data_IF_902364259925
#
_entry.id   IF_902364259925
#
_cell.length_a   1.000
_cell.length_b   1.000
_cell.length_c   1.000
_cell.angle_alpha   90.00
_cell.angle_beta   90.00
_cell.angle_gamma   90.00
#
_symmetry.space_group_name_H-M   'P 1'
#
loop_
_entity.id
_entity.type
_entity.pdbx_description
1 polymer ?
#
# COMPACT_ATOMS: atom_id res chain seq x y z
N UNK A 1 15.07 26.23 10.26
CA UNK A 1 16.39 26.86 10.80
C UNK A 1 17.03 25.78 10.25
N UNK A 2 17.05 24.95 9.06
CA UNK A 2 17.54 23.70 9.00
C UNK A 2 18.12 23.34 7.45
N UNK A 3 18.47 24.57 6.74
CA UNK A 3 19.17 24.63 5.34
C UNK A 3 20.33 25.24 5.05
N UNK A 4 20.97 25.20 6.15
CA UNK A 4 22.49 25.83 6.47
C UNK A 4 23.83 24.51 6.71
N UNK A 5 23.43 23.17 7.04
CA UNK A 5 24.53 22.44 7.16
C UNK A 5 24.86 21.59 6.00
N UNK A 6 24.49 21.34 5.12
CA UNK A 6 24.63 20.86 3.95
C UNK A 6 25.73 21.33 2.43
N UNK A 7 26.14 22.42 2.73
CA UNK A 7 27.03 22.82 1.67
C UNK A 7 28.59 22.55 2.44
N UNK A 8 29.38 21.81 2.96
CA UNK A 8 30.43 21.64 3.50
C UNK A 8 30.84 20.45 3.17
N UNK A 9 30.18 19.48 2.59
CA UNK A 9 30.44 18.03 2.14
C UNK A 9 31.18 17.93 0.64
N UNK A 10 31.44 18.78 -0.17
CA UNK A 10 31.25 18.74 -1.79
C UNK A 10 32.65 19.37 -2.22
N UNK A 11 33.75 19.71 -1.24
CA UNK A 11 35.11 20.11 -1.61
C UNK A 11 36.08 19.49 -1.17
N UNK A 12 35.92 17.85 -0.92
CA UNK A 12 37.37 16.82 -0.45
C UNK A 12 37.30 15.62 -1.70
N UNK A 13 37.23 15.95 -2.45
CA UNK A 13 36.74 14.53 -3.74
C UNK A 13 37.91 14.87 -4.75
N UNK A 14 38.76 15.91 -4.86
CA UNK A 14 39.80 15.77 -6.05
C UNK A 14 40.73 16.33 -5.40
N UNK A 15 42.07 15.19 -4.80
CA UNK A 15 43.32 15.25 -5.15
C UNK A 15 43.87 14.54 -3.56
N UNK A 16 44.37 13.27 -4.31
CA UNK A 16 45.73 12.28 -3.47
C UNK A 16 45.96 11.15 -4.07
N UNK A 17 46.60 11.10 -5.67
CA UNK A 17 47.64 9.54 -5.90
C UNK A 17 48.57 10.37 -5.35
N UNK A 18 49.19 9.34 -4.73
CA UNK A 18 50.69 9.12 -4.63
C UNK A 18 51.47 9.32 -3.28
N UNK A 19 52.07 8.72 -2.61
CA UNK A 19 52.57 8.23 -1.58
C UNK A 19 52.45 7.58 -0.18
N UNK A 20 53.43 6.47 0.00
CA UNK A 20 53.53 5.25 0.47
C UNK A 20 54.22 5.55 1.64
N UNK A 21 53.81 4.69 2.60
CA UNK A 21 54.71 4.10 3.90
C UNK A 21 54.63 4.50 5.26
N UNK A 22 54.58 4.13 6.33
CA UNK A 22 54.95 4.52 7.52
C UNK A 22 53.89 4.20 9.01
N UNK A 23 54.60 2.89 9.65
CA UNK A 23 54.67 2.39 10.74
C UNK A 23 54.02 2.96 11.80
N UNK A 24 53.25 2.39 12.63
CA UNK A 24 53.13 2.17 14.02
C UNK A 24 52.96 3.32 14.84
N UNK A 25 52.27 3.59 16.34
CA UNK A 25 52.16 2.95 17.05
C UNK A 25 51.08 3.18 18.65
N UNK A 26 50.94 2.31 19.73
CA UNK A 26 50.03 2.18 20.46
C UNK A 26 49.96 3.46 21.67
N UNK A 27 48.69 3.80 21.99
CA UNK A 27 48.44 4.08 23.47
C UNK A 27 47.27 4.52 23.72
N UNK A 28 46.71 3.09 25.42
CA UNK A 28 45.60 3.00 25.53
C UNK A 28 45.45 4.98 26.71
N UNK A 29 44.25 5.07 26.95
CA UNK A 29 44.14 5.68 28.46
C UNK A 29 42.05 5.29 28.06
N UNK A 30 42.15 5.19 29.53
CA UNK A 30 40.57 4.80 29.94
C UNK A 30 40.08 6.46 30.83
N UNK A 31 38.85 6.48 30.33
CA UNK A 31 37.47 7.14 30.87
C UNK A 31 36.29 7.26 30.85
N UNK A 32 35.52 6.96 32.22
CA UNK A 32 34.37 6.99 32.42
C UNK A 32 33.30 7.81 31.57
N UNK A 33 32.01 7.21 31.17
CA UNK A 33 31.05 7.71 31.60
C UNK A 33 30.34 9.07 30.93
N UNK A 34 28.95 8.87 29.63
CA UNK A 34 28.12 9.74 30.23
C UNK A 34 26.65 8.86 28.99
N UNK A 35 26.00 8.01 29.21
CA UNK A 35 24.85 7.42 28.54
C UNK A 35 23.80 8.76 28.40
N UNK A 36 23.78 9.23 26.73
CA UNK A 36 22.34 9.31 26.31
C UNK A 36 22.19 8.22 25.10
N UNK A 37 21.02 8.09 25.53
CA UNK A 37 20.22 7.21 24.05
C UNK A 37 20.00 8.10 22.75
N UNK A 38 20.57 7.76 22.02
CA UNK A 38 20.47 7.87 20.53
C UNK A 38 20.07 7.06 19.47
N UNK A 39 19.29 6.72 19.69
CA UNK A 39 18.27 5.75 18.59
C UNK A 39 18.93 6.20 16.89
N UNK A 40 19.36 5.54 16.70
CA UNK A 40 20.51 5.29 15.12
C UNK A 40 19.39 3.51 15.40
N UNK A 41 18.52 3.45 14.76
CA UNK A 41 18.42 2.02 14.42
C UNK A 41 18.79 1.66 13.18
N UNK A 42 19.62 0.95 13.44
CA UNK A 42 20.40 -0.28 12.27
C UNK A 42 19.30 -0.88 11.62
N UNK A 43 18.63 -0.68 10.89
CA UNK A 43 17.76 -1.39 9.88
C UNK A 43 18.42 -2.04 8.58
N UNK A 44 19.87 -2.25 8.56
CA UNK A 44 20.95 -2.43 7.00
C UNK A 44 20.76 -4.20 7.61
N UNK A 45 20.43 -4.71 7.92
CA UNK A 45 20.59 -6.06 8.16
C UNK A 45 20.22 -7.02 6.68
N UNK A 46 20.90 -6.77 5.63
CA UNK A 46 20.79 -7.76 5.04
C UNK A 46 20.66 -9.25 5.13
N UNK A 47 19.83 -10.03 5.11
CA UNK A 47 19.17 -10.92 5.18
C UNK A 47 19.89 -11.95 4.74
N UNK A 48 21.16 -12.60 4.76
CA UNK A 48 22.12 -13.77 4.16
C UNK A 48 21.60 -14.64 3.97
N UNK A 49 20.75 -15.35 3.03
CA UNK A 49 20.71 -17.04 2.79
C UNK A 49 21.60 -17.57 2.80
N UNK A 50 22.05 -19.12 3.32
CA UNK A 50 22.49 -19.76 3.05
C UNK A 50 22.22 -20.79 2.02
N UNK A 51 23.18 -20.69 0.90
CA UNK A 51 23.68 -21.59 -0.27
C UNK A 51 23.37 -22.81 0.37
N UNK A 52 22.56 -23.41 -0.12
CA UNK A 52 21.97 -25.14 -0.05
C UNK A 52 23.32 -25.58 -1.28
N UNK A 53 24.39 -25.88 -0.61
CA UNK A 53 24.89 -26.82 -1.58
C UNK A 53 25.19 -28.45 -1.91
N UNK A 54 24.99 -28.73 -2.71
CA UNK A 54 25.60 -30.10 -2.82
C UNK A 54 24.19 -30.98 -3.05
N UNK A 55 24.09 -31.34 -4.24
CA UNK A 55 23.63 -32.84 -5.06
C UNK A 55 24.97 -33.57 -5.33
N UNK A 56 25.10 -34.70 -4.54
CA UNK A 56 26.38 -35.94 -5.40
C UNK A 56 25.71 -36.42 -6.56
N UNK A 57 26.56 -36.63 -7.69
CA UNK A 57 26.45 -37.35 -8.95
C UNK A 57 26.88 -38.89 -8.37
N UNK A 58 26.01 -39.55 -9.17
CA UNK A 58 26.57 -40.90 -8.86
C UNK A 58 25.92 -41.66 -10.42
N UNK A 59 26.48 -41.66 -11.70
CA UNK A 59 26.62 -42.30 -12.82
C UNK A 59 26.28 -44.22 -12.52
N UNK A 60 25.22 -44.91 -12.93
CA UNK A 60 26.07 -46.00 -13.75
C UNK A 60 24.68 -46.80 -14.39
N UNK A 61 24.72 -46.92 -15.38
CA UNK A 61 24.23 -48.08 -16.29
C UNK A 61 23.43 -49.17 -16.25
N UNK A 62 22.97 -48.91 -16.90
CA UNK A 62 22.31 -51.15 -17.02
C UNK A 62 20.86 -51.12 -17.58
N UNK A 63 20.54 -51.18 -18.75
CA UNK A 63 19.65 -51.87 -19.65
C UNK A 63 18.57 -52.40 -19.41
N UNK A 64 17.40 -52.28 -20.72
CA UNK A 64 16.47 -52.87 -21.24
C UNK A 64 15.44 -54.22 -20.38
N UNK A 65 14.16 -53.61 -20.81
CA UNK A 65 13.77 -54.77 -20.99
C UNK A 65 12.05 -54.31 -21.73
N UNK A 66 11.71 -54.45 -22.88
CA UNK A 66 10.24 -54.83 -23.34
C UNK A 66 9.24 -55.68 -22.66
N UNK A 67 7.86 -55.28 -23.04
CA UNK A 67 6.73 -55.83 -22.58
C UNK A 67 5.51 -54.81 -22.39
N UNK A 68 5.26 -55.40 -23.82
CA UNK A 68 3.80 -54.70 -24.68
C UNK A 68 2.45 -55.43 -23.69
N UNK A 69 1.18 -54.81 -23.84
CA UNK A 69 -0.49 -55.03 -24.23
C UNK A 69 -1.40 -54.84 -23.70
N UNK A 70 -2.06 -53.66 -24.02
CA UNK A 70 -3.15 -53.75 -24.47
C UNK A 70 -4.32 -54.33 -23.43
N UNK A 71 -5.17 -53.47 -23.54
CA UNK A 71 -6.55 -53.78 -23.70
C UNK A 71 -7.59 -53.45 -22.87
N UNK A 72 -8.47 -52.17 -23.24
CA UNK A 72 -9.71 -52.03 -22.78
C UNK A 72 -11.00 -53.25 -23.31
N UNK A 73 -11.68 -53.23 -22.72
CA UNK A 73 -13.27 -52.44 -23.13
C UNK A 73 -14.50 -52.79 -22.50
N UNK A 74 -15.45 -51.98 -22.15
CA UNK A 74 -16.96 -51.55 -22.31
C UNK A 74 -17.44 -52.46 -21.49
N UNK A 75 -18.72 -51.92 -21.00
CA UNK A 75 -20.22 -51.98 -20.88
C UNK A 75 -20.59 -51.91 -19.87
N UNK A 76 -22.06 -51.42 -20.02
CA UNK A 76 -23.67 -51.12 -20.40
C UNK A 76 -24.46 -51.63 -19.45
N UNK A 77 -25.45 -50.09 -19.21
CA UNK A 77 -26.61 -50.39 -18.93
C UNK A 77 -27.36 -51.26 -17.51
N UNK A 78 -28.38 -50.95 -17.09
CA UNK A 78 -29.66 -50.30 -18.13
C UNK A 78 -30.82 -50.02 -16.36
N UNK A 79 -31.70 -49.46 -16.48
CA UNK A 79 -32.82 -49.66 -16.17
C UNK A 79 -33.89 -48.99 -14.76
N UNK A 80 -34.51 -47.83 -15.41
CA UNK A 80 -35.77 -47.95 -15.08
C UNK A 80 -36.42 -47.97 -13.26
N UNK A 81 -37.18 -46.89 -13.13
CA UNK A 81 -38.37 -46.48 -13.05
C UNK A 81 -38.95 -45.96 -12.31
N UNK A 82 -40.35 -44.88 -12.52
CA UNK A 82 -41.28 -44.43 -12.51
C UNK A 82 -41.87 -44.83 -11.26
N UNK A 83 -42.48 -43.49 -11.25
CA UNK A 83 -44.11 -43.43 -10.41
C UNK A 83 -44.69 -42.00 -9.57
N UNK A 84 -45.23 -41.11 -10.33
CA UNK A 84 -46.56 -40.38 -10.06
C UNK A 84 -46.77 -40.35 -8.43
N UNK A 85 -47.35 -39.20 -7.78
CA UNK A 85 -48.08 -38.15 -8.42
C UNK A 85 -48.84 -37.82 -7.55
N UNK A 86 -49.53 -36.26 -7.65
CA UNK A 86 -50.69 -35.55 -7.53
C UNK A 86 -50.48 -34.89 -5.96
N UNK A 87 -50.93 -33.38 -6.12
CA UNK A 87 -51.56 -32.87 -5.57
C UNK A 87 -52.28 -32.14 -4.93
N UNK A 88 -52.44 -31.39 -4.19
CA UNK A 88 -53.58 -30.14 -4.40
C UNK A 88 -53.52 -29.21 -3.04
N UNK A 89 -53.81 -27.90 -3.47
CA UNK A 89 -54.03 -27.29 -2.82
C UNK A 89 -55.45 -27.07 -2.79
N UNK A 90 -56.26 -26.49 -1.77
CA UNK A 90 -56.54 -24.64 -1.82
C UNK A 90 -57.09 -24.10 -0.34
N UNK A 91 -56.76 -22.78 -0.75
CA UNK A 91 -57.59 -21.78 -0.33
C UNK A 91 -58.48 -21.48 0.85
N UNK A 92 -58.59 -20.04 1.24
CA UNK A 92 -59.46 -19.33 1.63
C UNK A 92 -59.55 -18.36 2.90
N UNK A 93 -59.20 -17.22 2.58
CA UNK A 93 -60.01 -15.85 2.64
C UNK A 93 -60.23 -15.56 3.81
N UNK A 94 -59.96 -14.25 3.95
CA UNK A 94 -60.92 -12.99 4.30
C UNK A 94 -60.49 -12.51 5.56
N UNK A 95 -60.57 -11.43 5.78
CA UNK A 95 -61.16 -11.04 6.74
C UNK A 95 -60.91 -8.96 7.14
N UNK A 96 -60.84 -8.02 6.93
CA UNK A 96 -60.94 -6.87 7.20
C UNK A 96 -62.35 -6.31 7.35
N UNK A 97 -62.72 -5.40 8.56
CA UNK A 97 -62.25 -4.10 8.60
C UNK A 97 -62.45 -3.30 9.65
N UNK A 98 -61.57 -2.09 9.82
CA UNK A 98 -62.22 -0.61 10.15
C UNK A 98 -62.29 -0.36 11.77
N UNK A 99 -61.83 0.98 11.96
CA UNK A 99 -62.01 2.05 12.31
C UNK A 99 -62.59 2.57 13.23
N UNK A 100 -61.71 4.14 13.51
CA UNK A 100 -62.46 5.12 14.37
C UNK A 100 -61.84 5.43 15.56
N UNK A 101 -61.19 6.55 16.16
CA UNK A 101 -61.29 7.62 15.48
C UNK A 101 -61.31 8.55 16.93
N UNK A 102 -60.55 10.03 16.61
CA UNK A 102 -60.68 11.13 16.68
C UNK A 102 -60.83 11.42 18.78
N UNK A 103 -59.89 12.14 18.55
CA UNK A 103 -60.18 13.69 18.77
C UNK A 103 -59.00 14.69 19.77
N UNK A 104 -58.77 15.27 19.49
CA UNK A 104 -58.11 16.76 20.38
C UNK A 104 -59.65 17.52 20.71
N UNK A 105 -59.66 17.93 21.64
CA UNK A 105 -58.60 19.88 22.00
C UNK A 105 -58.35 20.39 23.06
N UNK A 106 -57.44 21.95 23.28
CA UNK A 106 -57.00 22.80 23.75
C UNK A 106 -56.87 22.97 25.19
N UNK A 107 -56.09 23.88 25.11
CA UNK A 107 -56.19 25.23 25.08
C UNK A 107 -55.47 25.67 26.49
N UNK A 108 -54.64 26.70 26.67
CA UNK A 108 -54.83 28.13 27.44
C UNK A 108 -54.03 27.92 28.97
N UNK A 109 -53.16 29.03 29.24
CA UNK A 109 -52.93 29.98 30.45
C UNK A 109 -51.79 30.03 30.66
N UNK A 110 -51.47 31.02 30.24
CA UNK A 110 -50.60 32.24 30.76
C UNK A 110 -50.52 32.55 32.25
N UNK A 111 -49.15 33.31 32.35
CA UNK A 111 -48.58 34.64 32.89
C UNK A 111 -47.25 34.57 33.52
N UNK A 112 -46.54 35.41 33.18
CA UNK A 112 -45.77 36.46 33.90
C UNK A 112 -45.30 35.96 35.11
N UNK A 113 -43.57 36.44 35.34
CA UNK A 113 -43.02 37.36 35.95
C UNK A 113 -41.40 37.22 35.90
N UNK A 114 -41.17 38.10 35.74
CA UNK A 114 -39.55 39.12 35.40
C UNK A 114 -38.54 38.52 36.49
N UNK A 115 -37.44 38.53 36.13
CA UNK A 115 -36.06 38.31 36.90
C UNK A 115 -35.15 38.33 36.02
N UNK A 116 -34.49 39.54 35.82
CA UNK A 116 -32.99 39.57 35.47
C UNK A 116 -31.93 38.85 36.02
N UNK A 117 -31.26 37.94 34.98
CA UNK A 117 -29.77 37.63 35.24
C UNK A 117 -29.16 38.14 34.10
N UNK A 118 -28.42 38.96 34.36
CA UNK A 118 -27.46 38.90 32.91
C UNK A 118 -26.14 37.70 33.20
N UNK A 119 -26.37 36.89 31.80
CA UNK A 119 -25.80 35.54 31.63
C UNK A 119 -24.63 36.44 30.22
N UNK A 120 -23.09 36.26 31.01
CA UNK A 120 -22.13 36.52 29.76
C UNK A 120 -22.50 35.23 28.63
N UNK A 121 -22.73 35.83 27.19
CA UNK A 121 -22.54 34.93 26.02
C UNK A 121 -21.20 34.43 25.86
N UNK A 122 -20.66 33.69 26.27
CA UNK A 122 -19.62 33.22 25.26
C UNK A 122 -20.07 32.65 24.24
N UNK A 123 -19.68 32.93 22.85
CA UNK A 123 -19.64 32.08 21.75
C UNK A 123 -19.28 30.59 21.54
N UNK A 124 -20.24 30.21 20.70
CA UNK A 124 -19.64 28.86 20.15
C UNK A 124 -18.14 29.14 19.37
N UNK A 125 -17.37 28.05 20.06
CA UNK A 125 -16.22 27.85 19.03
C UNK A 125 -16.50 26.61 18.01
N UNK A 126 -16.14 27.69 16.94
CA UNK A 126 -16.74 26.66 15.15
C UNK A 126 -15.00 25.82 15.62
N UNK A 127 -15.96 24.16 15.60
CA UNK A 127 -14.94 23.51 14.80
C UNK A 127 -14.38 23.79 13.51
N UNK A 128 -13.46 23.62 13.38
CA UNK A 128 -12.54 23.76 12.14
C UNK A 128 -12.70 22.24 11.69
N UNK A 129 -13.38 22.24 10.68
CA UNK A 129 -13.53 21.27 9.72
C UNK A 129 -11.69 21.33 8.98
N UNK A 130 -10.99 20.17 9.23
CA UNK A 130 -9.98 19.99 8.45
C UNK A 130 -9.83 19.96 6.97
N UNK A 131 -9.50 21.25 6.92
CA UNK A 131 -9.43 21.65 5.35
C UNK A 131 -9.00 20.27 4.66
N UNK A 132 -9.51 19.68 3.81
CA UNK A 132 -8.63 18.53 2.68
C UNK A 132 -8.06 19.80 1.84
N UNK A 133 -6.78 19.71 1.93
CA UNK A 133 -6.15 20.49 0.62
C UNK A 133 -6.23 19.35 -0.23
N UNK A 134 -7.16 19.75 -1.57
CA UNK A 134 -6.67 19.23 -2.83
C UNK A 134 -5.89 19.81 -3.81
N UNK A 135 -5.14 19.37 -3.61
CA UNK A 135 -3.51 19.95 -4.60
C UNK A 135 -4.67 19.74 -5.96
N UNK A 136 -4.99 20.64 -6.71
CA UNK A 136 -5.79 20.92 -8.03
C UNK A 136 -4.19 20.36 -9.12
N UNK A 137 -4.45 20.42 -9.90
CA UNK A 137 -3.14 19.63 -11.14
C UNK A 137 -3.26 20.82 -11.55
N UNK A 138 -2.59 21.32 -11.71
CA UNK A 138 -1.78 22.74 -12.11
C UNK A 138 -1.76 22.14 -13.86
N UNK A 139 -2.58 22.70 -14.96
CA UNK A 139 -2.70 22.67 -15.85
C UNK A 139 -2.06 23.54 -17.00
N UNK A 140 -0.33 22.75 -17.09
CA UNK A 140 0.30 23.82 -17.91
C UNK A 140 -0.12 23.66 -19.65
N UNK A 141 0.31 24.48 -20.08
CA UNK A 141 -0.41 24.92 -21.80
C UNK A 141 0.90 23.90 -22.56
N UNK A 142 0.05 23.21 -23.32
CA UNK A 142 0.79 22.45 -24.41
C UNK A 142 2.20 22.70 -24.90
N UNK A 143 2.40 23.55 -24.96
CA UNK A 143 3.68 24.52 -25.45
C UNK A 143 4.55 24.66 -24.35
N UNK A 144 4.51 24.56 -23.25
CA UNK A 144 5.76 24.40 -21.65
C UNK A 144 5.83 22.98 -21.85
N UNK A 145 5.51 21.74 -22.47
CA UNK A 145 5.55 20.50 -21.68
C UNK A 145 6.75 20.11 -22.35
N UNK A 146 7.80 19.82 -22.41
CA UNK A 146 9.10 19.10 -22.58
C UNK A 146 9.14 17.72 -22.66
N UNK A 147 9.64 17.46 -23.53
CA UNK A 147 9.51 16.21 -23.98
C UNK A 147 10.65 15.05 -23.77
N UNK A 148 10.31 14.02 -23.48
CA UNK A 148 11.57 13.30 -23.13
C UNK A 148 11.32 11.53 -23.58
N UNK A 149 11.94 11.50 -24.54
CA UNK A 149 11.15 10.11 -25.31
C UNK A 149 12.82 8.59 -24.99
N UNK A 150 12.77 7.59 -24.33
CA UNK A 150 13.60 6.79 -23.96
C UNK A 150 13.21 5.46 -24.97
N UNK A 151 14.77 5.28 -25.19
CA UNK A 151 14.83 4.36 -27.16
C UNK A 151 15.76 3.56 -26.15
N UNK A 152 15.49 2.68 -25.56
CA UNK A 152 16.33 1.55 -25.13
C UNK A 152 17.69 1.77 -23.98
N UNK A 153 18.64 2.81 -24.72
CA UNK A 153 20.33 2.47 -24.29
C UNK A 153 20.32 4.02 -24.42
N UNK A 154 19.40 4.68 -24.94
CA UNK A 154 19.42 6.37 -25.58
C UNK A 154 18.27 7.23 -25.47
N UNK A 155 18.62 8.32 -25.14
CA UNK A 155 16.86 9.36 -25.20
C UNK A 155 16.84 10.48 -26.11
N UNK A 156 16.07 10.82 -26.50
CA UNK A 156 15.91 12.02 -27.52
C UNK A 156 14.96 12.51 -26.63
N UNK A 157 15.29 14.21 -26.44
CA UNK A 157 14.27 14.94 -25.54
C UNK A 157 14.12 16.31 -26.53
N UNK A 158 13.67 16.84 -26.36
CA UNK A 158 12.89 18.36 -26.90
C UNK A 158 12.44 19.30 -25.50
N UNK A 159 13.42 20.56 -25.21
CA UNK A 159 12.70 21.31 -24.50
C UNK A 159 14.24 21.88 -23.75
N UNK A 160 14.87 22.60 -22.78
CA UNK A 160 15.56 23.34 -21.96
C UNK A 160 15.33 22.83 -20.83
N UNK A 161 16.56 22.30 -19.74
CA UNK A 161 17.08 21.83 -18.70
C UNK A 161 17.28 20.64 -18.66
N UNK A 162 17.14 19.61 -20.00
CA UNK A 162 17.35 18.66 -20.25
C UNK A 162 18.49 18.16 -20.35
N UNK A 163 19.19 17.10 -20.23
CA UNK A 163 20.79 16.71 -20.22
C UNK A 163 20.80 15.20 -20.66
N UNK A 164 21.12 14.48 -21.16
CA UNK A 164 21.18 13.38 -21.83
C UNK A 164 22.48 12.90 -22.12
N UNK A 165 23.15 11.81 -21.48
CA UNK A 165 24.41 10.57 -21.90
C UNK A 165 24.15 9.14 -21.89
N UNK A 166 23.96 8.85 -23.17
CA UNK A 166 23.17 7.35 -23.14
C UNK A 166 22.01 7.19 -22.60
N UNK A 167 21.78 6.37 -21.52
CA UNK A 167 20.60 6.35 -20.69
C UNK A 167 20.23 7.02 -19.53
N UNK A 168 21.23 7.67 -19.05
CA UNK A 168 21.43 8.93 -18.32
C UNK A 168 20.68 10.02 -18.66
N UNK A 169 18.98 10.41 -18.19
CA UNK A 169 18.93 11.77 -18.40
C UNK A 169 19.01 12.54 -16.76
N UNK A 170 19.34 13.95 -17.05
CA UNK A 170 19.57 15.30 -15.86
C UNK A 170 18.66 15.64 -16.21
N UNK A 171 17.70 16.37 -15.25
CA UNK A 171 16.48 17.35 -15.45
C UNK A 171 16.99 18.42 -14.51
N UNK A 172 17.29 19.66 -14.70
CA UNK A 172 18.36 20.82 -14.24
C UNK A 172 17.21 22.02 -14.30
N UNK A 173 16.16 21.79 -14.45
CA UNK A 173 15.23 23.21 -14.34
C UNK A 173 13.58 22.83 -13.82
N UNK A 174 12.60 23.45 -13.37
CA UNK A 174 11.54 22.84 -13.24
C UNK A 174 10.97 23.66 -14.24
N UNK A 175 9.21 22.56 -14.13
CA UNK A 175 8.53 22.06 -15.36
C UNK A 175 7.81 20.74 -15.94
N UNK A 176 7.01 20.57 -16.79
CA UNK A 176 6.43 20.07 -17.02
C UNK A 176 7.30 19.26 -17.62
N UNK A 177 7.21 17.42 -17.94
CA UNK A 177 8.70 16.91 -18.52
C UNK A 177 7.24 15.77 -19.28
N UNK A 178 7.26 15.46 -20.10
CA UNK A 178 6.17 14.52 -20.54
C UNK A 178 7.19 13.21 -21.21
N UNK A 179 7.36 11.82 -20.74
CA UNK A 179 8.25 10.77 -20.88
C UNK A 179 7.47 9.53 -21.09
N UNK A 180 8.15 8.87 -22.31
CA UNK A 180 7.50 8.33 -23.09
C UNK A 180 8.34 7.01 -23.34
N UNK A 181 8.35 6.01 -23.95
CA UNK A 181 9.29 4.70 -23.93
C UNK A 181 9.80 3.95 -22.95
N UNK A 182 10.77 3.35 -23.41
CA UNK A 182 12.11 2.41 -22.19
C UNK A 182 12.99 2.47 -22.46
N UNK A 183 13.09 2.40 -20.84
CA UNK A 183 15.35 1.92 -20.98
C UNK A 183 15.25 0.98 -20.25
N UNK A 184 16.07 0.34 -20.74
CA UNK A 184 16.49 -1.19 -20.48
C UNK A 184 17.60 -1.69 -19.06
N UNK A 185 18.55 -0.02 -19.20
CA UNK A 185 19.27 0.09 -17.99
C UNK A 185 19.37 2.02 -17.99
N UNK A 186 19.18 2.32 -17.09
CA UNK A 186 18.96 3.57 -17.31
C UNK A 186 18.43 4.34 -15.97
N UNK A 187 18.50 5.74 -16.17
CA UNK A 187 17.76 6.74 -15.15
C UNK A 187 17.54 8.01 -14.95
N UNK A 188 16.60 8.30 -14.40
CA UNK A 188 16.38 9.77 -14.66
C UNK A 188 16.96 10.50 -13.29
N UNK A 189 17.65 11.84 -13.42
CA UNK A 189 18.22 12.25 -12.26
C UNK A 189 17.37 13.77 -12.37
N UNK A 190 17.16 14.28 -11.01
CA UNK A 190 16.45 15.51 -11.08
C UNK A 190 17.69 16.00 -9.67
N UNK A 191 17.91 17.16 -10.44
CA UNK A 191 18.62 18.54 -9.47
C UNK A 191 18.13 19.74 -9.32
N UNK A 192 17.12 20.29 -8.99
CA UNK A 192 16.66 21.94 -9.48
C UNK A 192 16.41 22.20 -7.82
N UNK A 193 15.98 23.86 -7.63
CA UNK A 193 15.52 23.95 -6.91
C UNK A 193 14.05 24.64 -7.49
N UNK A 194 13.54 24.41 -8.14
CA UNK A 194 11.78 24.33 -8.75
C UNK A 194 11.17 23.31 -8.19
N UNK A 195 9.35 23.03 -8.69
CA UNK A 195 8.74 22.15 -8.80
C UNK A 195 9.05 21.58 -9.95
N UNK A 196 9.28 20.42 -9.78
CA UNK A 196 9.03 19.08 -11.16
C UNK A 196 8.00 18.82 -11.44
N UNK A 197 7.05 18.50 -12.56
CA UNK A 197 5.95 17.59 -12.95
C UNK A 197 6.13 16.62 -13.72
N UNK A 198 5.99 15.58 -13.64
CA UNK A 198 6.43 14.30 -14.32
C UNK A 198 5.34 13.41 -14.85
N UNK A 199 5.19 13.88 -16.07
CA UNK A 199 3.99 12.77 -16.73
C UNK A 199 4.52 11.84 -17.41
N UNK A 200 4.34 10.60 -16.77
CA UNK A 200 4.65 9.11 -17.26
C UNK A 200 3.21 8.64 -18.04
N UNK A 201 3.83 8.82 -19.66
CA UNK A 201 2.88 8.35 -20.51
C UNK A 201 3.43 7.00 -21.34
N UNK A 202 3.25 5.76 -20.32
CA UNK A 202 3.72 4.96 -21.20
C UNK A 202 5.25 4.32 -21.26
N UNK A 203 6.32 4.91 -20.10
CA UNK A 203 7.15 5.07 -19.83
C UNK A 203 7.63 3.65 -18.92
N UNK A 204 8.64 3.01 -19.15
CA UNK A 204 9.48 1.74 -18.30
C UNK A 204 10.86 2.46 -18.45
N UNK A 205 11.22 2.35 -16.96
CA UNK A 205 13.04 2.82 -16.60
C UNK A 205 13.39 1.24 -15.61
N UNK A 206 14.51 0.25 -15.95
CA UNK A 206 15.19 -0.34 -15.53
C UNK A 206 16.46 0.52 -15.12
N UNK A 207 16.94 0.33 -14.03
CA UNK A 207 18.39 0.69 -13.73
C UNK A 207 18.95 -0.39 -12.49
N UNK A 208 19.90 -1.24 -13.22
CA UNK A 208 20.60 -2.24 -12.56
C UNK A 208 21.31 -1.99 -11.01
N UNK A 209 21.90 -0.59 -11.17
CA UNK A 209 22.87 0.36 -10.73
C UNK A 209 22.42 0.82 -9.35
N UNK A 210 20.67 1.08 -9.07
CA UNK A 210 20.31 1.94 -8.67
C UNK A 210 18.81 2.07 -8.59
N UNK A 211 18.13 3.72 -8.26
CA UNK A 211 17.05 4.37 -8.45
C UNK A 211 16.86 4.58 -9.86
N UNK A 212 15.57 3.89 -10.48
CA UNK A 212 14.91 4.47 -11.84
C UNK A 212 14.86 5.89 -11.62
N UNK A 213 14.19 6.07 -10.41
CA UNK A 213 14.07 7.87 -10.79
C UNK A 213 14.78 8.09 -9.77
N UNK A 214 16.13 9.05 -9.52
CA UNK A 214 16.63 9.74 -8.48
C UNK A 214 16.96 11.09 -8.54
N UNK A 215 15.53 11.70 -7.42
CA UNK A 215 15.72 13.65 -7.43
C UNK A 215 16.37 13.35 -5.96
N UNK A 216 17.93 14.85 -6.41
CA UNK A 216 18.56 14.77 -5.17
C UNK A 216 18.26 16.44 -4.70
N UNK A 217 17.76 17.16 -5.43
CA UNK A 217 16.81 17.88 -4.88
C UNK A 217 15.78 19.01 -6.16
N UNK A 218 14.49 19.14 -5.19
CA UNK A 218 13.57 19.81 -5.86
C UNK A 218 12.46 20.25 -5.33
N UNK A 219 12.00 21.49 -5.24
CA UNK A 219 11.00 22.22 -4.29
C UNK A 219 9.49 21.43 -3.93
N UNK A 220 9.61 20.28 -5.01
CA UNK A 220 9.10 19.17 -5.24
C UNK A 220 8.30 18.52 -6.23
N UNK A 221 8.33 16.88 -6.17
CA UNK A 221 7.83 16.06 -7.50
C UNK A 221 6.14 16.16 -7.74
N UNK A 222 5.69 16.29 -8.76
CA UNK A 222 4.82 15.83 -8.98
C UNK A 222 4.61 14.44 -10.14
N UNK A 223 4.11 13.41 -10.11
CA UNK A 223 3.63 11.76 -11.02
C UNK A 223 2.69 12.04 -11.23
N UNK A 224 2.56 12.47 -12.83
CA UNK A 224 0.91 12.37 -13.57
C UNK A 224 1.38 11.47 -14.18
N UNK A 225 0.02 10.36 -13.86
CA UNK A 225 -0.37 8.68 -14.65
C UNK A 225 -1.12 9.36 -15.48
N UNK A 226 -0.19 9.21 -16.96
CA UNK A 226 -1.69 9.68 -17.99
C UNK A 226 -2.50 8.56 -18.26
N UNK A 227 -3.56 8.80 -18.88
CA UNK A 227 -5.14 8.18 -18.68
C UNK A 227 -4.70 6.89 -19.70
N UNK A 228 -5.05 5.64 -19.52
CA UNK A 228 -5.13 4.71 -20.00
C UNK A 228 -3.26 4.04 -20.29
N UNK A 229 -2.57 4.63 -19.51
CA UNK A 229 -0.97 4.18 -20.01
C UNK A 229 -0.60 3.29 -18.56
N UNK A 230 0.00 2.49 -18.99
CA UNK A 230 0.74 1.49 -17.81
C UNK A 230 2.43 1.92 -17.95
N UNK A 231 2.94 2.47 -16.61
CA UNK A 231 4.41 2.58 -15.91
C UNK A 231 5.35 2.16 -15.78
N UNK A 232 6.34 1.82 -15.76
CA UNK A 232 6.91 0.65 -14.89
C UNK A 232 8.58 1.50 -14.14
N UNK A 233 9.04 1.32 -13.40
CA UNK A 233 10.11 1.33 -12.57
C UNK A 233 10.71 0.42 -11.95
N UNK A 234 11.81 -0.03 -12.30
CA UNK A 234 12.18 -1.64 -11.29
C UNK A 234 14.34 -1.05 -11.15
N UNK A 235 14.08 -1.54 -10.01
CA UNK A 235 15.82 -1.23 -9.87
C UNK A 235 16.43 -2.71 -9.62
N UNK A 236 17.88 -2.27 -9.81
CA UNK A 236 18.71 -3.86 -9.48
C UNK A 236 18.78 -4.46 -8.55
N UNK A 237 19.20 -6.04 -7.99
CA UNK A 237 19.75 -6.48 -7.08
C UNK A 237 21.01 -5.77 -6.21
N UNK A 238 21.72 -5.08 -6.96
CA UNK A 238 22.79 -4.48 -6.64
C UNK A 238 22.83 -3.81 -5.76
N UNK A 239 23.83 -3.77 -4.49
CA UNK A 239 23.79 -2.88 -3.58
C UNK A 239 24.24 -1.67 -4.29
N UNK A 240 23.07 -0.66 -3.35
CA UNK A 240 23.14 0.99 -3.88
C UNK A 240 23.15 1.54 -2.47
N UNK A 241 23.08 2.82 -2.42
CA UNK A 241 22.41 3.27 -1.14
C UNK A 241 21.19 2.98 -0.64
N UNK A 242 21.47 2.24 0.37
CA UNK A 242 20.48 1.29 1.38
C UNK A 242 18.99 2.28 1.58
N UNK A 243 19.31 3.33 1.75
CA UNK A 243 17.83 4.37 1.98
C UNK A 243 17.38 4.98 0.66
N UNK A 244 17.54 4.18 -0.37
CA UNK A 244 16.96 4.56 -1.10
C UNK A 244 15.90 3.56 -2.28
N UNK A 245 15.17 3.37 -3.21
CA UNK A 245 14.07 3.02 -3.87
C UNK A 245 14.27 2.93 -5.30
N UNK A 246 13.17 2.20 -6.00
CA UNK A 246 13.21 2.38 -7.51
C UNK A 246 12.69 3.63 -7.59
N UNK A 247 11.75 4.73 -6.87
CA UNK A 247 12.01 5.96 -7.23
C UNK A 247 12.68 6.52 -5.82
N UNK A 248 13.08 7.69 -5.57
CA UNK A 248 13.67 8.11 -4.32
C UNK A 248 13.30 9.57 -4.80
N UNK A 249 12.95 10.43 -3.48
CA UNK A 249 13.23 11.54 -3.43
C UNK A 249 13.69 12.09 -2.79
N UNK A 250 14.13 13.46 -2.56
CA UNK A 250 14.50 14.19 -1.27
C UNK A 250 13.60 15.31 -0.67
N UNK A 251 12.53 15.41 -1.92
CA UNK A 251 11.53 16.55 -1.74
C UNK A 251 10.15 15.70 -1.71
N UNK A 252 9.36 16.10 -1.06
CA UNK A 252 7.55 15.99 -1.30
C UNK A 252 7.10 15.51 -2.42
N UNK A 253 6.78 13.80 -2.73
CA UNK A 253 6.33 13.59 -3.77
C UNK A 253 4.59 13.58 -3.53
N UNK A 254 4.28 14.14 -4.76
CA UNK A 254 2.80 13.80 -5.18
C UNK A 254 2.02 12.67 -6.38
N UNK A 255 1.32 11.89 -6.20
CA UNK A 255 1.56 10.63 -7.07
C UNK A 255 0.16 11.26 -7.43
N UNK A 256 -0.32 11.48 -8.62
CA UNK A 256 -1.92 11.21 -9.81
C UNK A 256 -2.00 10.79 -10.76
N UNK A 257 -3.20 11.27 -11.24
CA UNK A 257 -3.98 10.61 -12.78
C UNK A 257 -4.54 9.60 -12.36
N UNK A 258 -4.58 8.95 -13.23
CA UNK A 258 -5.82 7.65 -13.86
C UNK A 258 -5.20 6.95 -14.28
N UNK A 259 -3.61 6.56 -14.72
CA UNK A 259 -2.56 5.62 -15.61
C UNK A 259 -2.26 4.68 -14.42
N UNK A 260 -1.52 3.82 -14.79
CA UNK A 260 -0.84 2.45 -14.10
C UNK A 260 0.57 2.86 -13.98
N UNK A 261 0.69 2.40 -12.51
CA UNK A 261 2.57 3.09 -12.46
C UNK A 261 3.03 1.26 -11.75
N UNK A 262 3.25 -0.03 -12.20
CA UNK A 262 4.01 -0.70 -10.89
C UNK A 262 5.70 -0.41 -10.75
N UNK A 263 5.52 -0.43 -9.60
CA UNK A 263 7.33 -0.50 -9.17
C UNK A 263 7.61 -1.73 -8.49
N UNK A 264 9.20 -1.87 -8.91
CA UNK A 264 9.59 -3.06 -8.68
C UNK A 264 10.91 -3.14 -7.72
N UNK A 265 10.80 -3.15 -6.80
CA UNK A 265 12.24 -3.17 -5.99
C UNK A 265 13.14 -4.40 -5.64
N UNK A 266 13.85 -4.91 -6.73
CA UNK A 266 14.86 -5.98 -6.23
C UNK A 266 15.90 -5.64 -4.92
N UNK A 267 15.82 -4.71 -4.54
CA UNK A 267 17.04 -4.86 -3.46
C UNK A 267 16.40 -4.06 -2.34
N UNK A 268 16.06 -2.82 -2.49
CA UNK A 268 15.46 -2.30 -1.15
C UNK A 268 13.65 -1.68 -0.88
N UNK A 269 13.97 -0.61 -1.18
CA UNK A 269 12.27 0.08 -0.92
C UNK A 269 11.76 0.12 -2.77
N UNK A 270 10.38 0.56 -2.57
CA UNK A 270 9.99 0.58 -3.67
C UNK A 270 9.18 2.27 -4.22
N UNK A 271 8.64 2.46 -3.45
CA UNK A 271 8.72 4.51 -3.28
C UNK A 271 9.13 5.15 -1.88
N UNK A 272 10.55 5.88 -2.08
CA UNK A 272 10.79 6.53 -0.62
C UNK A 272 10.98 8.16 -1.31
N UNK A 273 10.19 8.94 -0.02
CA UNK A 273 10.61 10.21 0.48
C UNK A 273 11.26 10.95 1.54
N UNK A 274 12.55 11.45 1.48
CA UNK A 274 12.84 12.19 2.68
C UNK A 274 12.19 13.39 3.97
N UNK A 275 10.59 13.69 2.52
CA UNK A 275 9.79 14.68 3.31
C UNK A 275 8.35 13.94 3.65
N UNK A 276 7.16 14.12 2.46
CA UNK A 276 5.72 13.80 1.93
C UNK A 276 5.70 12.78 1.09
N UNK A 277 4.52 11.84 1.41
CA UNK A 277 4.35 11.33 0.48
C UNK A 277 2.52 11.42 0.19
N UNK A 278 1.94 11.47 -0.82
CA UNK A 278 0.76 12.63 -1.41
C UNK A 278 0.43 11.08 -2.78
N UNK A 279 -0.38 10.45 -2.02
CA UNK A 279 -1.02 9.53 -3.18
C UNK A 279 -2.44 10.02 -3.57
N UNK A 280 -2.94 10.97 -5.01
CA UNK A 280 -3.87 11.42 -5.39
C UNK A 280 -4.60 10.69 -6.37
N UNK A 281 -4.63 9.62 -6.65
CA UNK A 281 -4.95 8.80 -7.80
C UNK A 281 -4.02 8.25 -8.68
N UNK A 282 -4.36 6.99 -9.73
CA UNK A 282 -4.01 6.20 -10.52
C UNK A 282 -4.46 4.90 -9.41
N UNK A 283 -3.22 4.12 -10.14
CA UNK A 283 -3.31 2.32 -9.95
C UNK A 283 -1.92 2.26 -10.01
N UNK A 284 -1.30 2.35 -8.30
CA UNK A 284 0.15 2.22 -7.97
C UNK A 284 0.29 0.86 -7.25
N UNK A 285 0.96 -0.34 -8.06
CA UNK A 285 1.37 -1.19 -7.91
C UNK A 285 3.08 -1.57 -7.29
N UNK A 286 3.54 -1.66 -5.88
CA UNK A 286 4.53 -2.01 -5.39
C UNK A 286 4.86 -3.58 -4.91
N UNK A 287 6.04 -3.77 -5.62
CA UNK A 287 6.45 -5.31 -5.04
C UNK A 287 8.10 -5.38 -4.72
N UNK A 288 8.25 -5.26 -3.21
CA UNK A 288 9.70 -5.00 -2.79
C UNK A 288 10.00 -5.61 -1.93
N UNK A 289 11.60 -5.73 -1.82
CA UNK A 289 12.53 -6.55 -0.79
C UNK A 289 12.23 -6.42 0.59
N UNK A 290 12.60 -4.81 0.75
CA UNK A 290 11.96 -4.06 2.16
C UNK A 290 10.64 -3.59 1.92
N UNK A 291 10.34 -1.99 2.18
CA UNK A 291 9.51 -1.12 2.09
C UNK A 291 8.66 -0.92 1.27
N UNK A 292 7.54 -1.13 1.19
CA UNK A 292 6.91 -0.20 -0.32
C UNK A 292 6.48 1.12 -0.57
N UNK A 293 5.96 1.27 0.50
CA UNK A 293 6.18 3.10 0.47
C UNK A 293 6.40 3.65 1.69
N UNK A 294 7.49 4.57 1.68
CA UNK A 294 8.21 4.85 2.82
C UNK A 294 8.18 6.23 2.88
N UNK A 295 8.19 7.50 3.51
CA UNK A 295 8.49 8.52 3.73
C UNK A 295 8.82 9.01 5.22
N UNK A 296 9.98 10.33 5.32
CA UNK A 296 10.79 10.33 6.35
C UNK A 296 9.44 11.47 7.71
N UNK A 297 8.41 12.20 6.60
CA UNK A 297 7.21 12.75 7.62
C UNK A 297 5.86 11.93 7.36
N UNK A 298 5.06 12.41 6.39
CA UNK A 298 3.73 11.75 6.46
C UNK A 298 3.57 11.51 5.04
N UNK A 299 2.65 10.40 5.45
CA UNK A 299 1.97 9.71 3.86
C UNK A 299 0.35 10.25 3.84
N UNK A 300 -0.15 11.01 2.86
CA UNK A 300 -1.85 10.91 2.74
C UNK A 300 -1.98 10.28 1.15
N UNK A 301 -3.22 9.29 1.91
CA UNK A 301 -3.84 8.33 0.43
C UNK A 301 -5.43 9.42 0.07
N UNK A 302 -5.36 9.82 -0.57
CA UNK A 302 -6.81 10.52 -0.96
C UNK A 302 -7.48 9.79 -1.81
N UNK A 303 -6.83 8.99 -2.90
CA UNK A 303 -7.44 8.44 -4.10
C UNK A 303 -6.75 7.35 -4.61
N UNK A 304 -7.09 6.82 -5.53
CA UNK A 304 -6.73 5.81 -6.57
C UNK A 304 -6.86 4.31 -5.76
N UNK A 305 -6.26 3.41 -6.31
CA UNK A 305 -5.48 2.15 -6.04
C UNK A 305 -4.22 2.03 -5.50
N UNK A 306 -3.97 1.75 -4.57
CA UNK A 306 -2.59 1.72 -3.76
C UNK A 306 -2.09 0.09 -3.88
N UNK A 307 -1.66 -1.30 -4.13
CA UNK A 307 -1.33 -2.12 -3.65
C UNK A 307 0.69 -2.21 -3.54
N UNK A 308 0.73 -2.11 -2.11
CA UNK A 308 2.15 -3.26 -1.61
C UNK A 308 2.06 -4.14 -1.29
N UNK A 309 2.93 -4.83 -2.21
CA UNK A 309 3.80 -6.38 -1.54
C UNK A 309 4.98 -5.82 -1.13
N UNK A 310 4.96 -6.14 -0.11
CA UNK A 310 6.35 -5.21 0.86
C UNK A 310 7.13 -6.57 2.01
N UNK A 311 8.46 -7.28 1.48
CA UNK A 311 9.07 -7.64 2.17
C UNK A 311 9.02 -7.56 4.04
N UNK A 312 8.98 -6.07 4.43
CA UNK A 312 8.71 -5.91 5.52
C UNK A 312 7.94 -5.14 6.23
N UNK A 313 7.74 -3.77 5.38
CA UNK A 313 6.73 -3.16 5.66
C UNK A 313 5.45 -2.31 4.44
N UNK A 314 4.40 -2.56 4.65
CA UNK A 314 3.56 -2.19 3.24
C UNK A 314 3.97 -0.42 2.85
N UNK A 315 3.80 0.29 4.08
CA UNK A 315 3.65 1.46 3.78
C UNK A 315 4.36 1.73 5.72
N UNK A 316 5.23 2.71 5.81
CA UNK A 316 5.81 3.44 6.85
C UNK A 316 6.12 4.54 6.76
N UNK A 317 5.83 5.20 7.72
CA UNK A 317 6.64 6.88 8.12
C UNK A 317 6.85 7.11 9.47
N UNK A 318 7.50 8.26 9.72
CA UNK A 318 7.74 8.78 11.28
C UNK A 318 6.65 9.39 11.63
N UNK A 319 5.81 10.48 10.72
CA UNK A 319 5.25 11.36 11.85
C UNK A 319 3.40 10.63 11.33
N UNK A 320 2.79 10.67 10.27
CA UNK A 320 1.79 10.43 10.67
C UNK A 320 1.09 9.96 9.04
N UNK A 321 -0.08 8.72 9.26
CA UNK A 321 -0.32 8.34 7.87
C UNK A 321 -1.95 8.42 7.69
N UNK A 322 -2.70 9.33 6.79
CA UNK A 322 -4.06 9.84 6.51
C UNK A 322 -4.20 8.85 5.35
N UNK A 323 -5.16 8.08 5.47
CA UNK A 323 -6.14 7.10 4.68
C UNK A 323 -7.56 7.88 4.48
N UNK A 324 -7.50 8.95 3.24
CA UNK A 324 -8.45 9.20 3.05
C UNK A 324 -9.66 8.91 1.65
N UNK A 325 -8.98 8.32 1.51
CA UNK A 325 -10.19 7.33 0.18
C UNK A 325 -9.44 6.45 -0.77
N UNK A 326 -10.22 6.22 -1.51
CA UNK A 326 -9.57 4.96 -2.84
C UNK A 326 -9.49 3.32 -2.17
N UNK A 327 -8.59 2.79 -3.12
CA UNK A 327 -8.68 1.39 -1.99
C UNK A 327 -7.25 1.12 -2.07
N UNK A 328 -6.52 1.04 -0.51
CA UNK A 328 -5.55 0.19 -0.48
C UNK A 328 -5.35 -1.27 0.26
N UNK A 329 -4.50 -2.11 -0.57
CA UNK A 329 -4.11 -3.15 -0.51
C UNK A 329 -2.57 -2.98 0.16
N UNK A 330 -2.43 -3.41 1.66
CA UNK A 330 -1.17 -3.20 1.52
C UNK A 330 -0.71 -4.48 2.86
N UNK A 331 0.14 -5.22 2.09
CA UNK A 331 0.46 -6.79 2.57
C UNK A 331 2.18 -6.06 2.89
N UNK A 332 2.62 -6.68 4.12
CA UNK A 332 3.82 -6.52 5.06
C UNK A 332 4.37 -7.87 5.52
N UNK A 333 6.11 -7.69 5.93
CA UNK A 333 6.45 -8.74 6.16
C UNK A 333 6.22 -9.92 7.34
N UNK A 334 6.65 -11.05 7.77
CA UNK A 334 6.81 -11.57 8.69
C UNK A 334 7.35 -11.72 10.15
N UNK A 335 8.40 -10.78 10.15
CA UNK A 335 8.94 -10.85 11.30
C UNK A 335 8.23 -9.91 12.18
N UNK A 336 8.48 -10.11 14.08
CA UNK A 336 7.61 -9.58 14.79
C UNK A 336 7.51 -7.56 14.54
N UNK A 337 8.14 -6.89 14.33
CA UNK A 337 7.97 -5.62 14.12
C UNK A 337 7.66 -4.89 12.85
N UNK A 338 8.01 -6.04 12.08
CA UNK A 338 7.30 -5.44 10.25
C UNK A 338 5.69 -5.61 10.28
N UNK A 339 5.38 -5.32 9.06
CA UNK A 339 3.99 -5.41 9.25
C UNK A 339 3.23 -4.38 8.03
N UNK A 340 2.04 -4.76 7.89
CA UNK A 340 1.12 -4.08 6.28
C UNK A 340 1.26 -2.28 6.75
N UNK A 341 1.01 -1.85 7.45
CA UNK A 341 1.46 -0.47 8.22
C UNK A 341 2.24 -0.09 9.50
N UNK A 342 2.77 0.46 9.32
CA UNK A 342 4.16 1.20 10.51
C UNK A 342 4.21 2.56 10.65
N UNK A 343 3.69 2.96 11.41
CA UNK A 343 3.93 4.38 11.66
C UNK A 343 4.35 4.82 13.23
N UNK A 344 4.79 5.62 13.76
CA UNK A 344 5.42 6.44 15.14
C UNK A 344 4.44 7.26 15.48
N UNK A 345 3.58 8.49 14.44
CA UNK A 345 2.72 9.66 15.28
C UNK A 345 1.17 9.19 15.14
N UNK A 346 0.93 8.66 14.05
CA UNK A 346 0.09 8.07 14.53
C UNK A 346 -0.66 7.58 13.19
N UNK A 347 -2.16 6.97 12.60
CA UNK A 347 -2.80 6.10 11.76
C UNK A 347 -4.24 7.11 11.69
N UNK A 348 -4.49 7.45 10.86
CA UNK A 348 -6.27 7.74 10.45
C UNK A 348 -6.66 7.24 9.28
N UNK A 349 -7.96 6.59 9.65
CA UNK A 349 -8.51 5.89 8.38
C UNK A 349 -9.85 7.00 8.49
N UNK A 350 -10.37 7.80 7.43
CA UNK A 350 -11.60 8.75 6.52
C UNK A 350 -12.34 8.10 5.81
N UNK A 351 -11.84 7.56 5.05
CA UNK A 351 -12.53 6.96 3.81
C UNK A 351 -11.92 5.74 3.35
N UNK A 352 -12.36 5.19 1.88
CA UNK A 352 -11.66 4.75 1.04
C UNK A 352 -12.03 2.69 1.71
N UNK A 353 -11.62 2.22 1.53
CA UNK A 353 -11.24 0.51 1.71
C UNK A 353 -10.08 0.00 2.13
N UNK A 354 -9.77 -0.35 2.68
CA UNK A 354 -8.43 -0.89 3.17
C UNK A 354 -8.09 -2.53 3.79
N UNK A 355 -7.37 -2.93 3.14
CA UNK A 355 -6.93 -4.45 3.47
C UNK A 355 -5.40 -4.34 3.88
N UNK A 356 -4.98 -4.17 4.96
CA UNK A 356 -4.13 -4.35 6.03
C UNK A 356 -3.50 -5.92 6.84
N UNK A 357 -2.65 -6.59 5.77
CA UNK A 357 -2.09 -7.69 6.45
C UNK A 357 -0.98 -7.80 6.19
N UNK A 358 -0.50 -8.45 7.65
CA UNK A 358 0.95 -8.54 7.89
C UNK A 358 1.34 -9.32 9.47
N UNK A 359 2.41 -9.39 9.85
CA UNK A 359 2.84 -9.92 11.01
C UNK A 359 1.92 -9.02 12.63
N UNK A 360 2.48 -7.23 11.79
CA UNK A 360 1.71 -6.32 12.73
C UNK A 360 0.77 -5.69 12.08
N UNK A 361 0.56 -4.64 12.63
CA UNK A 361 -0.15 -3.04 11.97
C UNK A 361 -0.58 -2.46 13.13
N UNK A 362 -0.19 -0.89 12.63
CA UNK A 362 -0.27 0.31 13.85
C UNK A 362 -1.75 0.54 13.59
N UNK A 363 -2.25 0.38 15.19
CA UNK A 363 -3.63 0.58 15.22
C UNK A 363 -4.39 1.78 14.54
N UNK A 364 -5.56 1.95 13.81
CA UNK A 364 -5.68 3.48 13.59
C UNK A 364 -6.02 4.62 15.05
N UNK A 365 -6.24 5.69 14.74
CA UNK A 365 -6.44 6.26 16.18
C UNK A 365 -8.26 6.27 16.33
N UNK A 366 -8.67 7.07 17.15
CA UNK A 366 -9.95 7.12 18.01
C UNK A 366 -9.97 8.47 16.92
N UNK A 367 -10.26 9.51 15.90
CA UNK A 367 -9.65 10.10 15.02
C UNK A 367 -10.18 10.06 14.17
N UNK A 368 -10.31 9.00 13.57
CA UNK A 368 -10.68 8.07 12.49
C UNK A 368 -12.32 8.16 12.62
N UNK A 369 -12.50 8.84 11.14
CA UNK A 369 -13.80 9.07 10.57
C UNK A 369 -15.03 7.86 10.06
N UNK A 370 -13.95 6.64 9.51
CA UNK A 370 -14.62 5.19 9.29
C UNK A 370 -14.34 4.16 10.28
N UNK A 371 -15.16 3.72 9.88
CA UNK A 371 -15.06 1.92 10.99
C UNK A 371 -14.23 1.29 10.63
N UNK A 372 -13.52 0.87 11.37
CA UNK A 372 -12.73 -0.60 11.39
C UNK A 372 -12.82 -1.96 12.39
N UNK A 373 -12.02 -2.98 11.60
CA UNK A 373 -12.10 -3.70 12.36
C UNK A 373 -10.75 -4.16 12.11
N UNK A 374 -10.04 -4.85 13.38
CA UNK A 374 -8.61 -5.54 13.89
C UNK A 374 -8.81 -6.75 14.06
N UNK A 375 -8.25 -7.23 13.46
CA UNK A 375 -8.10 -9.45 13.75
C UNK A 375 -6.82 -9.79 14.61
N UNK A 376 -6.46 -9.94 15.14
CA UNK A 376 -4.62 -10.26 15.78
C UNK A 376 -5.51 -12.00 16.06
N UNK A 377 -5.08 -12.83 14.89
CA UNK A 377 -5.00 -14.25 15.47
C UNK A 377 -3.44 -14.43 16.30
N UNK A 378 -3.78 -15.14 17.21
CA UNK A 378 -3.28 -16.55 18.07
C UNK A 378 -2.09 -16.70 17.50
N UNK A 379 -1.87 -17.19 16.46
CA UNK A 379 -1.11 -17.84 15.26
C UNK A 379 -0.97 -17.34 14.37
N UNK A 380 -0.07 -16.98 13.80
CA UNK A 380 0.37 -16.54 12.39
C UNK A 380 -0.39 -18.03 11.25
N UNK A 381 -1.44 -17.20 10.47
CA UNK A 381 -1.80 -18.28 9.26
C UNK A 381 -1.06 -18.12 8.25
N UNK A 382 -0.76 -19.34 7.45
CA UNK A 382 0.32 -19.48 6.61
C UNK A 382 0.03 -18.40 5.21
N UNK A 383 0.89 -18.40 4.59
CA UNK A 383 0.99 -17.47 3.04
C UNK A 383 -0.53 -18.60 2.27
N UNK A 384 -0.73 -17.38 1.44
CA UNK A 384 -1.95 -18.19 0.44
C UNK A 384 -3.45 -18.83 1.58
N UNK A 385 -2.96 -18.86 2.45
CA UNK A 385 -4.56 -18.62 3.33
C UNK A 385 -5.78 -17.81 3.21
N UNK A 386 -6.77 -18.26 2.39
CA UNK A 386 -8.50 -17.52 2.56
C UNK A 386 -8.53 -17.21 3.68
N UNK A 387 -8.83 -15.79 4.01
CA UNK A 387 -9.67 -15.18 4.54
C UNK A 387 -10.79 -14.38 4.15
N UNK A 388 -11.93 -14.67 4.96
CA UNK A 388 -12.97 -13.98 4.77
C UNK A 388 -13.54 -13.63 5.48
N UNK A 389 -13.90 -11.93 6.07
CA UNK A 389 -14.71 -11.38 6.67
C UNK A 389 -16.28 -11.08 6.18
N UNK A 390 -17.58 -11.57 6.91
CA UNK A 390 -18.35 -11.47 6.58
C UNK A 390 -20.00 -10.56 7.58
N UNK A 391 -21.01 -10.11 7.59
CA UNK A 391 -21.74 -9.62 8.10
C UNK A 391 -22.69 -10.35 7.72
N UNK A 392 -23.32 -11.41 8.03
CA UNK A 392 -24.30 -12.33 7.67
C UNK A 392 -23.78 -13.49 6.70
N UNK A 393 -24.61 -13.42 5.64
CA UNK A 393 -24.15 -14.02 4.38
C UNK A 393 -23.27 -12.88 3.62
N UNK A 394 -23.40 -11.88 3.10
CA UNK A 394 -22.70 -10.87 3.05
C UNK A 394 -21.04 -10.61 3.00
N UNK A 395 -20.41 -10.80 1.85
CA UNK A 395 -19.22 -10.78 2.03
C UNK A 395 -18.56 -9.63 1.77
N UNK A 396 -17.44 -9.07 2.65
CA UNK A 396 -17.17 -7.69 3.10
C UNK A 396 -15.47 -7.45 2.41
N UNK A 397 -14.87 -8.64 3.35
CA UNK A 397 -13.38 -8.88 2.96
C UNK A 397 -12.96 -9.85 2.22
N UNK A 398 -12.64 -10.65 1.34
CA UNK A 398 -12.35 -11.86 0.48
C UNK A 398 -10.89 -11.78 0.29
N UNK A 399 -9.83 -12.45 1.01
CA UNK A 399 -8.19 -12.38 0.14
C UNK A 399 -7.19 -13.92 0.45
N UNK A 400 -6.32 -13.09 0.27
CA UNK A 400 -5.42 -14.44 0.28
C UNK A 400 -3.96 -12.86 1.15
N UNK A 401 -3.12 -13.85 1.03
CA UNK A 401 -1.53 -13.50 1.39
C UNK A 401 -0.10 -14.10 0.77
N UNK A 402 0.41 -13.60 0.21
CA UNK A 402 1.48 -13.73 -0.58
C UNK A 402 2.69 -14.48 0.79
N UNK A 403 2.09 -14.01 1.72
CA UNK A 403 2.89 -13.96 2.72
C UNK A 403 2.40 -14.54 4.23
N UNK A 404 2.90 -15.18 5.13
CA UNK A 404 2.30 -15.49 6.69
C UNK A 404 1.72 -14.28 7.22
N UNK A 405 0.83 -13.98 7.97
CA UNK A 405 0.36 -12.97 8.32
C UNK A 405 -0.26 -13.03 10.02
N UNK A 406 -0.30 -11.91 11.17
CA UNK A 406 -0.84 -12.51 12.55
C UNK A 406 -1.79 -11.57 12.59
N UNK A 407 -1.73 -10.11 11.70
CA UNK A 407 -3.27 -9.03 11.73
C UNK A 407 -3.40 -8.57 10.59
N UNK A 408 -4.88 -8.04 10.72
CA UNK A 408 -5.52 -8.00 9.59
C UNK A 408 -6.25 -6.64 10.51
N UNK A 409 -5.84 -5.85 9.61
CA UNK A 409 -7.19 -4.56 9.50
C UNK A 409 -7.90 -3.98 8.26
N UNK A 410 -8.88 -3.96 8.09
CA UNK A 410 -10.09 -3.92 7.30
C UNK A 410 -11.01 -2.80 7.82
N UNK A 411 -11.42 -1.85 7.05
CA UNK A 411 -11.91 -0.53 6.35
C UNK A 411 -12.71 -0.19 5.40
N UNK A 412 -14.15 -0.07 5.07
CA UNK A 412 -14.70 0.22 4.12
C UNK A 412 -16.08 0.59 4.94
N UNK A 413 -16.71 0.57 3.18
CA UNK A 413 -18.22 1.28 3.52
C UNK A 413 -19.28 0.96 3.73
N UNK A 414 -18.92 -0.77 3.75
CA UNK A 414 -19.91 -1.97 4.40
C UNK A 414 -19.66 -2.08 5.80
N UNK A 415 -19.28 -1.55 6.62
CA UNK A 415 -18.54 -1.63 8.09
C UNK A 415 -19.44 -0.84 8.67
N UNK A 416 -20.23 -1.60 10.05
CA UNK A 416 -21.06 -0.73 10.79
C UNK A 416 -21.18 -1.04 12.61
N UNK A 417 -20.86 -0.07 13.15
CA UNK A 417 -20.73 -0.35 14.27
C UNK A 417 -22.11 -1.07 15.04
N UNK A 418 -21.71 -1.79 15.63
CA UNK A 418 -22.96 -2.70 16.64
C UNK A 418 -23.20 -3.62 16.08
N UNK A 419 -22.74 -4.14 14.42
CA UNK A 419 -22.78 -5.10 13.65
C UNK A 419 -22.08 -6.59 13.92
N UNK A 420 -22.19 -7.61 13.83
CA UNK A 420 -21.77 -8.66 14.04
C UNK A 420 -20.75 -9.30 12.69
N UNK A 421 -19.67 -9.67 12.48
CA UNK A 421 -19.03 -10.13 11.74
C UNK A 421 -18.01 -11.68 11.90
N UNK A 422 -18.37 -12.25 11.17
CA UNK A 422 -18.01 -13.98 10.84
C UNK A 422 -16.65 -13.85 10.58
N UNK A 423 -15.49 -14.43 10.90
CA UNK A 423 -13.92 -14.47 10.01
C UNK A 423 -14.13 -15.99 9.85
N UNK A 424 -13.60 -16.43 8.59
CA UNK A 424 -13.63 -18.02 8.44
C UNK A 424 -12.27 -17.80 7.82
N UNK A 425 -11.36 -18.19 7.95
CA UNK A 425 -10.19 -19.11 7.25
C UNK A 425 -10.07 -20.59 6.16
N UNK A 426 -8.98 -20.16 5.53
CA UNK A 426 -9.47 -21.42 4.16
C UNK A 426 -10.15 -21.90 3.43
N UNK A 427 -10.54 -22.83 2.84
CA UNK A 427 -11.59 -23.11 1.46
C UNK A 427 -11.31 -22.76 0.79
N UNK A 428 -12.33 -22.13 -0.17
CA UNK A 428 -12.15 -22.07 -1.84
C UNK A 428 -13.48 -20.49 -2.10
N UNK A 429 -13.07 -19.95 -3.18
CA UNK A 429 -13.94 -18.99 -3.87
C UNK A 429 -14.26 -19.70 -5.16
N UNK A 430 -15.67 -19.81 -5.73
CA UNK A 430 -15.44 -20.35 -7.36
C UNK A 430 -16.64 -19.72 -7.72
N UNK A 431 -15.82 -18.58 -9.12
CA UNK A 431 -16.59 -18.10 -10.00
C UNK A 431 -16.65 -16.54 -9.58
N UNK A 432 -15.51 -16.29 -8.94
CA UNK A 432 -14.57 -14.74 -8.17
C UNK A 432 -13.46 -14.45 -9.37
N UNK A 433 -13.16 -13.32 -8.82
CA UNK A 433 -12.46 -12.85 -9.51
C UNK A 433 -11.09 -12.15 -8.62
N UNK A 434 -10.14 -12.52 -8.87
CA UNK A 434 -8.90 -12.37 -8.17
C UNK A 434 -8.05 -10.91 -8.51
N UNK A 435 -8.14 -9.89 -8.17
CA UNK A 435 -6.94 -8.86 -8.11
C UNK A 435 -6.12 -8.51 -6.86
N UNK A 436 -5.10 -8.53 -7.02
CA UNK A 436 -4.36 -8.12 -6.30
C UNK A 436 -4.56 -9.02 -4.57
N UNK A 437 -4.88 -9.93 -5.15
CA UNK A 437 -4.91 -11.01 -3.66
C UNK A 437 -6.72 -10.70 -2.84
N UNK A 438 -7.00 -9.98 -3.57
CA UNK A 438 -8.39 -9.55 -3.00
C UNK A 438 -9.47 -9.75 -3.99
N UNK A 439 -10.11 -10.72 -3.72
CA UNK A 439 -11.10 -11.98 -4.29
C UNK A 439 -12.75 -11.13 -4.18
N UNK A 440 -13.26 -11.10 -5.38
CA UNK A 440 -14.83 -10.72 -5.06
C UNK A 440 -15.53 -11.42 -5.80
N UNK A 441 -16.70 -11.26 -5.39
CA UNK A 441 -17.57 -12.05 -5.63
C UNK A 441 -17.79 -13.66 -5.71
N UNK A 442 -18.13 -14.71 -6.06
CA UNK A 442 -18.17 -15.76 -6.66
C UNK A 442 -19.06 -16.54 -4.92
N UNK A 443 -18.79 -17.81 -4.99
CA UNK A 443 -19.50 -18.51 -3.51
C UNK A 443 -17.99 -19.41 -3.24
N UNK A 444 -18.28 -18.87 -1.97
CA UNK A 444 -17.34 -19.83 -0.97
C UNK A 444 -17.79 -20.73 -0.31
N UNK A 445 -16.92 -21.62 0.04
CA UNK A 445 -17.27 -23.39 0.67
C UNK A 445 -15.82 -23.64 1.35
N UNK A 446 -16.03 -24.56 2.33
CA UNK A 446 -15.52 -25.61 2.95
C UNK A 446 -14.15 -24.99 3.59
N UNK A 447 -14.24 -23.57 4.24
CA UNK A 447 -13.55 -22.89 5.37
C UNK A 447 -14.08 -23.61 6.46
N UNK A 448 -13.14 -22.96 7.79
CA UNK A 448 -13.04 -23.25 8.48
C UNK A 448 -13.75 -21.54 9.19
N UNK A 449 -14.66 -21.77 10.54
CA UNK A 449 -15.36 -20.46 11.32
C UNK A 449 -14.74 -20.22 12.28
N UNK A 450 -13.92 -18.86 12.92
CA UNK A 450 -12.80 -18.71 13.23
C UNK A 450 -13.93 -17.91 14.55
N UNK A 451 -14.74 -17.70 14.26
CA UNK A 451 -15.91 -17.01 15.17
C UNK A 451 -16.61 -16.12 14.82
N UNK A 452 -17.97 -15.71 15.52
CA UNK A 452 -18.15 -13.99 15.18
C UNK A 452 -18.12 -12.93 16.47
N UNK A 453 -17.57 -11.76 15.73
CA UNK A 453 -17.06 -10.59 16.62
C UNK A 453 -18.01 -9.77 16.11
N UNK A 454 -18.95 -9.06 17.43
CA UNK A 454 -19.54 -8.02 17.31
C UNK A 454 -18.45 -6.91 17.33
N UNK A 455 -18.76 -5.60 17.01
CA UNK A 455 -18.21 -4.24 16.59
C UNK A 455 -18.62 -3.55 17.90
N UNK A 456 -17.71 -2.84 18.60
CA UNK A 456 -18.38 -2.33 19.72
C UNK A 456 -17.85 -0.78 19.86
N UNK A 457 -17.66 0.01 18.48
CA UNK A 457 -17.26 1.33 18.30
C UNK A 457 -16.55 1.38 17.00
N UNK A 458 -16.44 2.54 16.62
CA UNK A 458 -15.62 2.67 15.49
C UNK A 458 -14.37 1.97 14.79
N UNK A 459 -13.90 1.90 16.29
CA UNK A 459 -12.65 0.85 16.02
C UNK A 459 -12.93 -0.42 16.55
N UNK A 460 -12.76 -1.44 16.08
CA UNK A 460 -13.18 -2.82 16.99
C UNK A 460 -11.71 -3.47 16.61
N UNK A 461 -11.33 -4.19 17.85
CA UNK A 461 -9.92 -5.04 17.57
C UNK A 461 -10.54 -6.54 18.37
N UNK A 462 -10.21 -7.58 17.78
CA UNK A 462 -10.42 -8.90 17.94
C UNK A 462 -8.92 -9.57 18.05
N UNK A 463 -9.13 -10.81 19.08
CA UNK A 463 -8.56 -11.88 19.04
C UNK A 463 -9.07 -13.12 18.62
N UNK A 464 -8.27 -13.66 17.71
CA UNK A 464 -9.15 -14.39 17.05
C UNK A 464 -8.04 -16.05 17.17
N UNK A 465 -8.64 -17.15 17.96
CA UNK A 465 -8.32 -18.33 17.71
C UNK A 465 -8.28 -19.20 16.54
#
# INVERSE_FOLDING_TARGET
MKKHMLALFLACSMLCTLGACGQQEESSAVGEGNSSLTDSADDSAADSRPADSAAPDNSSKGEESTGRNEQNPESAADTSGSGTDSAAEPSGNTGKPSSGGNDAPGSQGNTSDSGQHTASTTAPRQEQTPSVTTVQAETTPASEIKTITLLGDSVRFEGTGIAARGSRVGITKGGTYRISGSLSDGQIEINTEKKVVLQFDGMSITNSAGSAINVINAKRVTVELMPGTVNSLEDGNVQHDADRGALFTNDTLVIGGSGTLNVKSNYAHGIISDDDIIVNGGTIRIVSTNRGLFANDDISINGGTLFCDAGTNGIKCKNTISINGGTSILMGGTREEKGAIIVLGGLTVNGGTLYAIGNTCTLPLASSTQNILAFNFTSALPANTLTRIASGSNPLFTFTSPRAYKTVICSGTGLKDGASYTVSTGGSVTGGSNTDYVITGGSYSGGTDRGTYKSTGRISSFTVS
#
